data_IF_711411742445
#
_entry.id   IF_711411742445
#
_cell.length_a   1.000
_cell.length_b   1.000
_cell.length_c   1.000
_cell.angle_alpha   90.00
_cell.angle_beta   90.00
_cell.angle_gamma   90.00
#
_symmetry.space_group_name_H-M   'P 1'
#
loop_
_entity.id
_entity.type
_entity.pdbx_description
1 polymer ?
#
# COMPACT_ATOMS: atom_id res chain seq x y z
N UNK A 1 0.32 40.57 37.39
CA UNK A 1 -0.65 41.17 36.70
C UNK A 1 -0.99 40.38 35.27
N UNK A 2 -1.63 39.20 35.03
CA UNK A 2 -2.06 38.50 34.28
C UNK A 2 -2.76 39.49 33.54
N UNK A 3 -2.72 39.16 31.78
CA UNK A 3 -3.47 40.56 30.68
C UNK A 3 -4.35 38.83 30.25
N UNK A 4 -5.67 39.34 30.52
CA UNK A 4 -6.35 38.19 29.88
C UNK A 4 -6.89 39.00 28.51
N UNK A 5 -6.56 38.01 27.78
CA UNK A 5 -7.25 38.38 26.45
C UNK A 5 -8.65 37.48 25.93
N UNK A 6 -9.49 38.03 25.55
CA UNK A 6 -10.85 38.00 25.18
C UNK A 6 -10.86 38.05 23.62
N UNK A 7 -11.02 36.77 23.23
CA UNK A 7 -11.16 36.90 20.80
C UNK A 7 -12.51 36.64 21.28
N UNK A 8 -13.39 37.29 20.65
CA UNK A 8 -14.61 37.57 20.38
C UNK A 8 -14.29 36.80 19.00
N UNK A 9 -15.71 35.85 18.94
CA UNK A 9 -16.12 34.80 17.83
C UNK A 9 -17.45 35.70 17.49
N UNK A 10 -17.39 36.36 16.01
CA UNK A 10 -18.26 37.01 15.17
C UNK A 10 -18.89 35.97 14.64
N UNK A 11 -20.02 35.28 14.57
CA UNK A 11 -20.84 34.36 14.22
C UNK A 11 -21.24 35.02 12.63
N UNK A 12 -20.85 34.89 11.33
CA UNK A 12 -21.52 34.62 10.02
C UNK A 12 -22.68 33.86 9.67
N UNK A 13 -24.24 34.48 9.98
CA UNK A 13 -24.89 34.23 9.05
C UNK A 13 -24.99 33.95 7.33
N UNK A 14 -24.85 32.94 7.12
CA UNK A 14 -24.86 32.96 5.71
C UNK A 14 -26.63 32.65 5.36
N UNK A 15 -26.99 33.56 4.62
CA UNK A 15 -29.02 33.38 4.08
C UNK A 15 -28.62 32.69 3.02
N UNK A 16 -29.60 31.49 2.95
CA UNK A 16 -29.86 30.43 2.03
C UNK A 16 -30.92 31.32 1.11
N UNK A 17 -30.06 31.58 -0.23
CA UNK A 17 -31.05 31.88 -1.43
C UNK A 17 -31.80 30.79 -1.92
N UNK A 18 -33.39 30.68 -2.14
CA UNK A 18 -33.86 29.87 -2.59
C UNK A 18 -33.98 29.62 -4.22
N UNK A 19 -33.27 28.88 -4.88
CA UNK A 19 -33.01 28.92 -6.26
C UNK A 19 -34.72 28.42 -6.94
N UNK A 20 -35.04 29.26 -7.65
CA UNK A 20 -36.25 29.12 -8.94
C UNK A 20 -36.76 27.73 -9.38
N UNK A 21 -37.43 27.24 -9.42
CA UNK A 21 -37.76 26.01 -9.71
C UNK A 21 -38.09 26.19 -11.62
N UNK A 22 -37.32 25.43 -12.68
CA UNK A 22 -37.59 25.88 -14.40
C UNK A 22 -38.59 24.25 -14.52
N UNK A 23 -39.47 24.77 -15.12
CA UNK A 23 -40.60 23.69 -15.53
C UNK A 23 -39.96 22.59 -16.26
N UNK A 24 -39.81 21.24 -16.45
CA UNK A 24 -39.13 20.32 -16.77
C UNK A 24 -39.92 19.63 -18.13
N UNK A 25 -39.26 19.75 -19.28
CA UNK A 25 -39.70 19.67 -20.59
C UNK A 25 -39.59 17.69 -20.49
N UNK A 26 -41.04 17.45 -20.80
CA UNK A 26 -41.08 15.87 -20.97
C UNK A 26 -40.43 15.55 -22.35
N UNK A 27 -39.11 15.18 -22.15
CA UNK A 27 -38.71 14.49 -23.34
C UNK A 27 -38.94 12.79 -23.63
N UNK A 28 -39.02 12.25 -24.90
CA UNK A 28 -39.23 11.05 -25.02
C UNK A 28 -38.01 10.25 -24.25
N UNK A 29 -38.28 9.26 -23.54
CA UNK A 29 -37.82 8.15 -23.03
C UNK A 29 -37.72 7.27 -24.37
N UNK A 30 -36.20 7.06 -25.00
CA UNK A 30 -35.96 5.92 -25.85
C UNK A 30 -35.61 5.12 -24.66
N UNK A 31 -35.78 3.50 -25.05
CA UNK A 31 -35.00 2.94 -24.04
C UNK A 31 -33.67 2.12 -25.19
N UNK A 32 -33.18 3.16 -25.00
CA UNK A 32 -31.26 2.64 -25.12
C UNK A 32 -30.94 1.59 -24.25
N UNK A 33 -30.98 0.42 -24.71
CA UNK A 33 -30.48 -0.72 -23.68
C UNK A 33 -29.35 -0.36 -23.67
N UNK A 34 -29.14 0.30 -22.55
CA UNK A 34 -27.75 -0.03 -21.61
C UNK A 34 -26.42 -1.32 -22.44
N UNK A 35 -25.80 -0.51 -23.04
CA UNK A 35 -24.49 -1.20 -23.67
C UNK A 35 -23.49 -1.02 -22.83
N UNK A 36 -23.50 -0.98 -21.21
CA UNK A 36 -22.37 -0.47 -20.46
C UNK A 36 -21.16 -1.15 -21.02
N UNK A 37 -20.12 0.24 -21.31
CA UNK A 37 -19.06 -0.21 -21.70
C UNK A 37 -18.27 -0.77 -20.93
N UNK A 38 -18.44 -2.29 -21.01
CA UNK A 38 -17.26 -3.35 -20.52
C UNK A 38 -16.04 -3.13 -21.22
N UNK A 39 -15.40 -2.53 -20.04
CA UNK A 39 -13.59 -2.30 -20.69
C UNK A 39 -13.18 -3.85 -20.67
N UNK A 40 -12.89 -4.10 -21.68
CA UNK A 40 -12.26 -5.35 -22.30
C UNK A 40 -11.01 -5.39 -22.15
N UNK A 41 -10.48 -5.58 -20.39
CA UNK A 41 -9.16 -5.69 -20.44
C UNK A 41 -8.69 -7.07 -20.39
N UNK A 42 -7.33 -7.47 -20.38
CA UNK A 42 -6.76 -8.81 -20.04
C UNK A 42 -6.81 -8.69 -18.43
N UNK A 43 -7.34 -10.05 -18.18
CA UNK A 43 -7.57 -10.71 -16.98
C UNK A 43 -6.44 -11.72 -16.32
N UNK A 44 -5.28 -11.83 -17.55
CA UNK A 44 -4.13 -12.37 -16.71
C UNK A 44 -3.70 -12.08 -15.70
N UNK A 45 -4.19 -13.09 -14.37
CA UNK A 45 -3.19 -12.62 -13.03
C UNK A 45 -1.83 -12.34 -13.29
N UNK A 46 -1.17 -11.21 -12.33
CA UNK A 46 -0.07 -10.89 -12.28
C UNK A 46 0.95 -11.90 -11.85
N UNK A 47 2.38 -12.26 -12.15
CA UNK A 47 3.10 -13.05 -11.14
C UNK A 47 3.99 -12.71 -10.67
N UNK A 48 3.60 -12.37 -8.83
CA UNK A 48 4.64 -11.78 -7.81
C UNK A 48 5.63 -12.62 -7.64
N UNK A 49 7.09 -12.46 -7.94
CA UNK A 49 8.36 -12.81 -7.99
C UNK A 49 9.12 -12.53 -6.27
N UNK A 50 8.19 -11.26 -5.73
CA UNK A 50 9.14 -10.84 -4.49
C UNK A 50 8.41 -9.73 -3.75
N UNK A 51 8.01 -8.92 -2.52
CA UNK A 51 7.82 -8.15 -2.02
C UNK A 51 8.40 -7.00 -2.03
N UNK A 52 9.28 -6.52 -2.71
CA UNK A 52 9.66 -4.98 -2.80
C UNK A 52 10.95 -4.47 -1.97
N UNK A 53 11.15 -5.13 -1.25
CA UNK A 53 12.47 -5.42 -0.39
C UNK A 53 12.87 -6.93 0.17
N UNK A 54 14.15 -6.92 0.82
CA UNK A 54 14.65 -7.89 1.27
C UNK A 54 14.48 -8.20 2.74
N UNK A 55 13.80 -9.65 2.98
CA UNK A 55 13.29 -9.65 4.02
C UNK A 55 13.86 -10.80 4.41
N UNK A 56 14.81 -11.08 5.87
CA UNK A 56 16.11 -12.00 6.32
C UNK A 56 16.30 -12.10 7.64
N UNK A 57 16.56 -13.11 7.99
CA UNK A 57 16.72 -13.46 9.54
C UNK A 57 18.21 -12.50 10.41
N UNK A 58 17.53 -12.22 11.19
CA UNK A 58 18.19 -11.04 12.53
C UNK A 58 19.49 -11.73 12.80
N UNK A 59 20.55 -10.98 12.56
CA UNK A 59 22.15 -10.55 12.78
C UNK A 59 22.46 -10.91 14.63
N UNK A 60 21.15 -10.84 15.28
CA UNK A 60 21.47 -10.85 16.80
C UNK A 60 21.82 -9.96 17.33
N UNK A 61 22.18 -9.24 16.81
CA UNK A 61 22.68 -7.60 17.66
C UNK A 61 21.68 -6.85 17.91
N UNK A 62 21.79 -6.05 18.41
CA UNK A 62 20.86 -4.29 18.97
C UNK A 62 21.88 -3.26 19.22
N UNK A 63 21.67 -2.93 18.03
CA UNK A 63 21.40 -2.88 17.20
C UNK A 63 21.44 -3.50 15.73
N UNK A 64 21.19 -4.19 15.22
CA UNK A 64 21.52 -5.25 14.30
C UNK A 64 20.14 -4.84 13.09
N UNK A 65 20.52 -5.98 11.98
CA UNK A 65 19.66 -5.87 10.66
C UNK A 65 19.46 -7.45 10.46
N UNK A 66 17.84 -6.60 9.63
CA UNK A 66 17.36 -8.55 9.31
C UNK A 66 16.62 -8.09 8.02
N UNK A 67 17.86 -8.56 6.99
CA UNK A 67 17.72 -8.18 5.77
C UNK A 67 17.81 -6.69 5.55
N UNK A 68 16.62 -5.75 4.77
CA UNK A 68 16.93 -4.48 4.63
C UNK A 68 16.45 -3.39 5.76
N UNK A 69 16.01 -4.47 6.77
CA UNK A 69 15.16 -3.71 7.99
C UNK A 69 16.38 -3.18 9.01
N UNK A 70 16.62 -2.15 10.11
CA UNK A 70 17.29 -2.11 10.72
C UNK A 70 16.34 -2.18 12.08
N UNK A 71 16.95 -3.61 12.84
CA UNK A 71 16.17 -3.93 14.41
C UNK A 71 16.98 -3.19 15.72
N UNK A 72 15.90 -1.99 15.87
CA UNK A 72 16.67 -1.60 17.36
C UNK A 72 15.84 -2.12 18.52
N UNK A 73 15.95 -2.11 19.69
CA UNK A 73 14.94 -2.70 20.43
C UNK A 73 14.56 -0.99 20.90
N UNK A 74 15.40 0.51 20.46
CA UNK A 74 14.73 1.67 20.77
C UNK A 74 13.63 1.81 19.83
N UNK A 75 13.50 1.28 18.73
CA UNK A 75 12.65 1.05 17.55
C UNK A 75 10.86 1.70 18.34
N UNK A 76 10.44 2.93 18.45
CA UNK A 76 9.20 3.31 19.07
C UNK A 76 7.56 3.27 17.88
N UNK A 77 8.20 2.34 17.09
CA UNK A 77 6.73 1.72 16.21
C UNK A 77 6.63 0.37 16.90
N UNK A 78 5.41 -0.04 16.83
CA UNK A 78 5.23 -1.51 16.92
C UNK A 78 5.50 -2.33 16.01
N UNK A 79 5.54 -1.87 14.71
CA UNK A 79 5.43 -3.25 13.47
C UNK A 79 6.82 -2.47 12.73
N UNK A 80 7.44 -3.21 11.89
CA UNK A 80 7.91 -2.83 10.79
C UNK A 80 7.34 -3.42 9.64
N UNK A 81 6.54 -4.19 9.51
CA UNK A 81 5.45 -4.59 8.49
C UNK A 81 3.91 -4.82 8.86
N UNK A 82 3.39 -4.28 8.10
CA UNK A 82 1.83 -3.98 7.87
C UNK A 82 1.21 -5.05 7.12
N UNK A 83 0.08 -6.08 7.73
CA UNK A 83 -0.34 -7.28 6.73
C UNK A 83 -1.48 -6.21 5.39
N UNK A 84 -1.63 -7.00 4.74
CA UNK A 84 -2.94 -6.82 3.84
C UNK A 84 -4.03 -7.22 4.77
N UNK A 85 -5.19 -6.45 4.67
CA UNK A 85 -6.11 -6.05 5.11
C UNK A 85 -6.25 -5.88 6.88
N UNK A 86 -5.17 -5.39 6.97
CA UNK A 86 -4.75 -5.53 8.67
C UNK A 86 -5.07 -3.85 8.93
N UNK A 87 -6.12 -3.80 10.46
CA UNK A 87 -6.48 -2.65 10.60
C UNK A 87 -5.56 -1.73 11.69
N UNK A 88 -4.99 -0.57 10.96
CA UNK A 88 -4.39 -0.07 12.09
C UNK A 88 -4.73 1.29 12.99
N UNK A 89 -6.34 1.49 12.42
CA UNK A 89 -7.22 2.38 13.12
C UNK A 89 -8.22 1.58 13.45
N UNK A 90 -9.35 2.19 14.37
CA UNK A 90 -10.80 1.71 14.47
C UNK A 90 -10.93 1.88 12.96
N UNK A 91 -10.40 2.87 12.09
CA UNK A 91 -10.75 3.49 11.23
C UNK A 91 -10.33 3.54 9.58
N UNK A 92 -9.30 2.88 10.17
CA UNK A 92 -8.27 2.41 8.55
C UNK A 92 -8.64 0.97 8.64
N UNK A 93 -8.36 0.34 7.41
CA UNK A 93 -7.86 -0.57 7.18
C UNK A 93 -7.08 -0.75 5.76
N UNK A 94 -5.88 -1.50 5.90
CA UNK A 94 -5.06 -1.40 4.79
C UNK A 94 -5.17 -2.24 3.49
N UNK A 95 -5.31 -1.65 2.05
CA UNK A 95 -5.36 -2.54 0.95
C UNK A 95 -4.16 -2.50 0.36
N UNK A 96 -2.74 -2.71 0.96
CA UNK A 96 -1.82 -3.30 0.58
C UNK A 96 -1.08 -3.92 1.91
N UNK A 97 0.61 -3.58 1.85
CA UNK A 97 1.46 -4.27 2.70
C UNK A 97 2.40 -3.18 2.26
N UNK A 98 2.51 -2.68 3.81
CA UNK A 98 3.55 -1.72 4.36
C UNK A 98 4.72 -1.74 4.84
N UNK A 99 5.92 -1.34 4.50
CA UNK A 99 6.81 -2.06 5.12
C UNK A 99 7.77 -0.68 5.67
N UNK A 100 8.41 -0.63 6.67
CA UNK A 100 9.54 0.31 7.49
C UNK A 100 11.03 -0.55 7.39
N UNK A 101 11.55 -0.46 6.43
CA UNK A 101 12.88 -1.02 6.36
C UNK A 101 13.76 0.41 6.15
N UNK A 102 15.01 0.12 6.42
CA UNK A 102 16.27 1.12 6.28
C UNK A 102 15.60 2.21 5.02
N UNK A 103 16.14 3.50 5.31
CA UNK A 103 15.72 4.65 3.97
C UNK A 103 16.98 4.16 2.87
N UNK A 104 18.48 3.54 3.25
CA UNK A 104 19.02 2.90 2.83
C UNK A 104 18.01 1.83 1.65
N UNK A 105 17.81 1.16 1.76
CA UNK A 105 16.88 -0.07 1.30
C UNK A 105 16.97 0.14 -0.17
N UNK A 106 16.80 -1.36 -0.93
CA UNK A 106 16.62 -0.76 -2.55
C UNK A 106 15.28 -1.09 -2.39
N UNK A 107 14.33 -0.73 -3.48
CA UNK A 107 13.02 -0.64 -3.60
C UNK A 107 13.25 -1.45 -5.37
N UNK A 108 12.71 -2.80 -5.16
CA UNK A 108 13.01 -3.58 -6.67
C UNK A 108 11.70 -4.16 -6.76
N UNK A 109 11.20 -3.95 -8.49
CA UNK A 109 10.18 -4.33 -8.75
C UNK A 109 9.58 -5.79 -8.27
N UNK A 110 8.11 -6.17 -8.07
CA UNK A 110 7.77 -7.67 -7.69
C UNK A 110 7.30 -8.14 -8.63
N UNK A 111 7.00 -8.19 -9.90
CA UNK A 111 6.67 -8.22 -11.07
C UNK A 111 7.40 -7.76 -12.31
N UNK A 112 7.04 -8.02 -13.63
CA UNK A 112 7.52 -7.76 -14.79
C UNK A 112 6.43 -7.12 -15.87
N UNK A 113 6.38 -6.21 -16.23
CA UNK A 113 5.87 -5.42 -16.66
C UNK A 113 5.79 -3.87 -17.17
N UNK A 114 5.54 -2.73 -17.42
CA UNK A 114 5.27 -1.42 -17.83
C UNK A 114 5.11 -0.71 -16.88
N UNK A 115 5.69 0.38 -16.43
CA UNK A 115 5.64 1.65 -15.82
C UNK A 115 4.46 2.43 -16.47
N UNK A 116 3.33 2.58 -16.10
CA UNK A 116 2.46 3.27 -16.90
C UNK A 116 2.36 4.55 -16.58
N UNK A 117 2.47 4.75 -15.03
CA UNK A 117 2.79 6.38 -14.91
C UNK A 117 3.40 6.49 -13.55
N UNK A 118 3.63 7.61 -13.36
CA UNK A 118 4.73 7.83 -11.93
C UNK A 118 4.42 9.45 -11.31
N UNK A 119 3.42 9.30 -10.39
CA UNK A 119 2.86 10.23 -9.79
C UNK A 119 3.46 11.20 -8.25
N UNK A 120 3.79 11.74 -8.28
CA UNK A 120 4.06 12.91 -6.83
C UNK A 120 3.01 12.41 -5.55
N UNK A 121 3.96 11.90 -4.59
CA UNK A 121 2.74 11.97 -3.40
C UNK A 121 2.89 12.95 -2.55
N UNK A 122 1.94 13.91 -2.91
CA UNK A 122 1.65 15.07 -2.62
C UNK A 122 0.89 15.28 -1.01
N UNK A 123 0.85 16.29 -0.37
CA UNK A 123 1.76 17.41 -0.21
C UNK A 123 3.34 17.27 -0.03
N UNK A 124 3.81 16.55 0.04
CA UNK A 124 5.38 16.45 0.49
C UNK A 124 5.84 15.64 -0.53
N UNK A 125 7.08 15.87 -1.38
CA UNK A 125 8.08 15.26 -2.21
C UNK A 125 8.87 14.70 -1.50
N UNK A 126 8.86 14.80 0.19
CA UNK A 126 9.90 13.86 1.27
C UNK A 126 9.13 12.25 1.59
N UNK A 127 7.61 11.94 0.94
CA UNK A 127 6.84 11.26 0.79
C UNK A 127 7.30 10.14 -0.55
N UNK A 128 8.04 10.68 -1.39
CA UNK A 128 8.44 9.98 -2.77
C UNK A 128 7.36 10.03 -4.12
N UNK A 129 7.20 8.92 -4.52
CA UNK A 129 6.23 8.88 -5.65
C UNK A 129 5.35 7.50 -5.57
N UNK A 130 4.34 7.37 -6.19
CA UNK A 130 3.40 6.58 -6.49
C UNK A 130 3.84 6.14 -7.60
N UNK A 131 3.78 4.52 -7.90
CA UNK A 131 4.65 3.95 -9.56
C UNK A 131 3.47 3.05 -9.76
N UNK A 132 3.15 3.33 -10.85
CA UNK A 132 1.76 2.13 -11.21
C UNK A 132 2.43 1.30 -12.60
N UNK A 133 2.38 0.08 -12.53
CA UNK A 133 2.65 -0.80 -13.28
C UNK A 133 1.49 -1.64 -13.44
N UNK A 134 1.95 -1.72 -14.67
CA UNK A 134 0.79 -2.84 -15.99
C UNK A 134 1.74 -4.17 -16.21
N UNK A 135 1.20 -5.45 -16.32
CA UNK A 135 1.93 -6.19 -16.55
C UNK A 135 2.08 -6.45 -18.13
N UNK A 136 0.54 -5.19 -18.75
CA UNK A 136 0.70 -5.23 -19.89
C UNK A 136 -0.28 -4.32 -20.43
N UNK A 137 -0.24 -3.59 -21.52
CA UNK A 137 -0.82 -2.38 -21.73
C UNK A 137 -2.48 -2.55 -21.47
N UNK A 138 -3.06 -3.93 -21.29
CA UNK A 138 -4.42 -3.34 -21.32
C UNK A 138 -4.85 -4.42 -20.15
N UNK A 139 -3.63 -4.92 -19.08
CA UNK A 139 -3.89 -5.64 -17.83
C UNK A 139 -5.22 -5.03 -16.80
N UNK A 140 -6.37 -5.46 -16.56
CA UNK A 140 -7.66 -5.42 -15.49
C UNK A 140 -6.14 -5.14 -14.29
N UNK A 141 -4.84 -5.37 -14.02
CA UNK A 141 -4.58 -5.20 -12.40
C UNK A 141 -3.35 -4.39 -12.79
N UNK A 142 -3.36 -3.62 -11.70
CA UNK A 142 -2.61 -2.61 -11.19
C UNK A 142 -1.88 -2.51 -10.36
N UNK A 143 -0.40 -2.80 -10.65
CA UNK A 143 0.34 -3.06 -9.15
C UNK A 143 0.75 -1.36 -8.61
N UNK A 144 0.73 -0.88 -7.67
CA UNK A 144 1.00 0.18 -7.00
C UNK A 144 1.85 -0.01 -6.06
N UNK A 145 3.07 0.99 -6.66
CA UNK A 145 3.94 1.04 -5.05
C UNK A 145 4.34 2.43 -4.64
N UNK A 146 4.00 2.43 -3.58
CA UNK A 146 3.73 3.72 -2.94
C UNK A 146 4.99 3.84 -2.46
N UNK A 147 5.59 5.32 -1.44
CA UNK A 147 6.82 5.60 -1.24
C UNK A 147 8.17 5.58 -1.66
N UNK A 148 7.88 5.97 -3.32
CA UNK A 148 9.23 5.71 -3.81
C UNK A 148 10.23 6.66 -3.86
N UNK A 149 11.32 6.96 -3.81
CA UNK A 149 12.32 8.11 -4.17
C UNK A 149 13.30 7.57 -4.58
N UNK A 150 14.27 9.01 -4.81
CA UNK A 150 15.29 8.38 -5.70
C UNK A 150 15.26 7.74 -7.15
N UNK A 151 14.01 7.81 -8.21
CA UNK A 151 13.77 6.96 -9.05
C UNK A 151 14.57 6.56 -9.76
N UNK A 152 14.85 5.29 -10.22
CA UNK A 152 15.78 4.42 -11.35
C UNK A 152 15.01 4.27 -12.42
N UNK A 153 14.04 4.60 -12.93
CA UNK A 153 12.84 4.06 -13.71
C UNK A 153 12.26 5.14 -14.27
N UNK A 154 11.46 5.21 -15.47
CA UNK A 154 10.99 6.35 -15.69
C UNK A 154 9.61 5.43 -16.90
N UNK A 155 8.83 6.37 -16.93
CA UNK A 155 7.38 5.58 -17.14
C UNK A 155 7.61 5.45 -18.64
N UNK A 156 6.66 4.67 -18.74
CA UNK A 156 6.71 3.48 -20.53
C UNK A 156 8.11 2.46 -20.23
N UNK A 157 9.15 2.57 -19.05
CA UNK A 157 9.81 1.50 -19.27
C UNK A 157 9.27 0.37 -19.17
N UNK A 158 9.52 -0.73 -19.94
CA UNK A 158 9.62 -2.34 -19.74
C UNK A 158 10.97 -2.85 -18.25
N UNK A 159 9.95 -3.57 -17.58
CA UNK A 159 10.96 -3.66 -16.20
C UNK A 159 10.34 -4.84 -15.84
N UNK A 160 11.83 -6.27 -15.44
CA UNK A 160 11.11 -7.62 -14.58
C UNK A 160 11.76 -7.36 -13.40
N UNK A 161 11.06 -8.67 -13.13
CA UNK A 161 11.21 -8.86 -11.73
C UNK A 161 12.66 -8.76 -11.10
N UNK A 162 12.81 -7.84 -9.98
CA UNK A 162 13.89 -7.93 -9.25
C UNK A 162 14.75 -6.06 -10.15
N UNK A 163 14.24 -5.49 -11.35
CA UNK A 163 14.32 -4.28 -11.61
C UNK A 163 14.38 -3.51 -10.30
N UNK A 164 15.59 -2.25 -9.68
CA UNK A 164 15.56 -1.33 -9.09
C UNK A 164 14.56 -0.65 -9.58
N UNK A 165 13.90 0.02 -8.70
CA UNK A 165 12.68 1.17 -9.36
C UNK A 165 12.98 2.76 -8.16
N UNK A 166 14.01 2.19 -6.85
CA UNK A 166 14.77 3.32 -6.31
C UNK A 166 14.51 3.31 -4.95
N UNK A 167 14.66 4.35 -4.25
CA UNK A 167 14.61 3.70 -2.08
C UNK A 167 13.41 4.47 -1.63
N UNK A 168 13.55 3.50 -0.35
CA UNK A 168 11.71 3.86 0.31
C UNK A 168 12.27 5.36 0.42
N UNK A 169 10.40 5.89 0.69
CA UNK A 169 10.05 7.25 1.76
C UNK A 169 10.93 7.43 2.54
N UNK A 170 10.63 8.37 2.84
CA UNK A 170 11.09 8.86 4.27
C UNK A 170 10.15 8.86 5.09
N UNK A 171 9.85 8.06 6.34
CA UNK A 171 9.06 7.91 7.82
C UNK A 171 9.91 7.85 8.92
N UNK A 172 9.48 8.66 9.29
CA UNK A 172 10.02 9.30 10.78
C UNK A 172 11.33 9.98 10.21
N UNK A 173 12.75 10.09 11.58
CA UNK A 173 13.98 10.34 11.55
C UNK A 173 15.09 9.26 10.37
N UNK A 174 15.03 8.00 11.15
CA UNK A 174 15.51 6.94 10.36
C UNK A 174 15.55 5.80 9.20
N UNK A 175 13.88 5.80 9.39
CA UNK A 175 12.87 4.74 8.93
C UNK A 175 12.51 5.44 7.43
N UNK A 176 12.54 4.18 6.54
CA UNK A 176 11.59 4.23 5.10
C UNK A 176 10.53 3.62 5.08
N UNK A 177 9.47 4.05 4.24
CA UNK A 177 8.39 3.55 4.03
C UNK A 177 8.15 3.11 2.63
N UNK A 178 7.68 2.23 2.39
CA UNK A 178 7.31 1.93 1.18
C UNK A 178 6.05 0.65 1.35
N UNK A 179 5.31 0.59 -0.06
CA UNK A 179 3.70 -0.07 0.42
C UNK A 179 3.51 -0.76 -1.39
N UNK A 180 3.21 -2.20 -1.09
CA UNK A 180 2.67 -3.01 -2.25
C UNK A 180 1.03 -3.14 -2.28
N UNK A 181 0.43 -2.20 -3.04
CA UNK A 181 -0.93 -3.03 -3.73
C UNK A 181 -1.08 -3.38 -5.11
N UNK A 182 -2.35 -4.22 -4.88
CA UNK A 182 -2.59 -4.71 -6.20
C UNK A 182 -4.30 -4.52 -6.80
N UNK A 183 -4.34 -3.80 -7.06
CA UNK A 183 -5.86 -3.39 -7.54
C UNK A 183 -6.22 -4.39 -8.97
N UNK A 184 -7.39 -5.01 -9.17
CA UNK A 184 -8.25 -5.22 -9.95
C UNK A 184 -8.92 -4.17 -10.35
N UNK A 185 -8.88 -3.40 -11.45
CA UNK A 185 -9.68 -2.18 -11.84
C UNK A 185 -10.94 -2.65 -12.42
N UNK A 186 -11.32 -3.72 -13.19
CA UNK A 186 -12.50 -4.54 -13.20
C UNK A 186 -13.46 -5.02 -12.47
N UNK A 187 -12.75 -5.63 -11.60
CA UNK A 187 -13.84 -6.38 -10.45
C UNK A 187 -13.68 -5.11 -8.88
N UNK A 188 -12.65 -3.97 -9.12
CA UNK A 188 -13.05 -3.27 -7.47
C UNK A 188 -12.65 -3.65 -6.77
N UNK A 189 -11.66 -4.62 -6.50
CA UNK A 189 -10.69 -5.65 -5.55
C UNK A 189 -9.37 -4.62 -5.55
N UNK A 190 -9.19 -5.15 -4.62
CA UNK A 190 -7.85 -5.12 -3.74
C UNK A 190 -7.20 -6.50 -3.55
N UNK A 191 -5.79 -6.81 -3.60
CA UNK A 191 -5.45 -8.22 -3.94
C UNK A 191 -4.55 -8.27 -2.83
N UNK A 192 -4.31 -9.35 -1.88
CA UNK A 192 -2.95 -9.09 -1.03
C UNK A 192 -2.17 -9.94 -1.94
N UNK A 193 -0.49 -9.49 -2.35
CA UNK A 193 0.82 -9.55 -3.45
C UNK A 193 1.21 -11.19 -3.29
N UNK A 194 0.80 -12.07 -1.77
CA UNK A 194 1.14 -13.20 -1.74
C UNK A 194 0.60 -14.28 -2.21
N UNK A 195 -1.31 -13.86 -2.89
CA UNK A 195 -2.05 -15.06 -3.62
C UNK A 195 -1.83 -14.98 -4.89
N UNK A 196 -0.72 -14.05 -5.73
CA UNK A 196 -0.63 -14.05 -6.70
C UNK A 196 1.55 -14.72 -6.71
N UNK A 197 1.76 -15.00 -6.06
CA UNK A 197 2.82 -16.22 -6.04
C UNK A 197 2.89 -17.14 -6.28
N UNK A 198 3.86 -18.24 -7.05
CA UNK A 198 3.79 -19.39 -7.05
C UNK A 198 3.66 -20.43 -5.84
N UNK A 199 3.53 -21.79 -5.49
CA UNK A 199 3.65 -21.83 -3.92
C UNK A 199 4.97 -22.13 -3.07
N UNK A 200 6.30 -22.27 -3.77
CA UNK A 200 7.32 -22.12 -3.51
C UNK A 200 7.91 -20.83 -3.34
N UNK A 201 7.77 -19.89 -4.19
CA UNK A 201 8.37 -18.64 -3.42
C UNK A 201 7.37 -18.10 -2.36
N UNK A 202 6.11 -18.35 -2.54
CA UNK A 202 5.01 -18.01 -0.98
C UNK A 202 6.02 -18.85 -0.13
N UNK A 203 5.80 -19.92 -0.21
CA UNK A 203 6.54 -20.87 0.73
C UNK A 203 7.57 -20.15 1.42
N UNK A 204 8.52 -19.85 0.20
CA UNK A 204 10.05 -19.35 1.09
C UNK A 204 9.43 -17.82 1.60
N UNK A 205 8.87 -17.15 1.32
CA UNK A 205 8.55 -15.74 1.92
C UNK A 205 7.96 -16.08 3.23
N UNK A 206 7.00 -16.79 3.39
CA UNK A 206 6.36 -17.19 4.59
C UNK A 206 7.18 -17.79 5.63
N UNK A 207 8.25 -18.28 5.23
CA UNK A 207 9.34 -18.24 6.16
C UNK A 207 10.32 -17.41 6.62
N UNK A 208 10.43 -16.57 6.06
CA UNK A 208 11.16 -15.48 5.95
C UNK A 208 10.06 -14.63 6.88
N UNK A 209 8.97 -14.54 6.38
CA UNK A 209 8.43 -13.61 7.85
C UNK A 209 7.80 -14.10 9.19
N UNK A 210 7.72 -15.56 8.93
CA UNK A 210 7.74 -15.95 10.52
C UNK A 210 9.17 -15.76 10.79
N UNK A 211 10.00 -16.05 10.46
CA UNK A 211 11.09 -15.91 11.50
C UNK A 211 11.68 -14.96 11.61
N UNK A 212 11.35 -13.41 10.75
CA UNK A 212 11.16 -12.00 10.96
C UNK A 212 10.44 -11.91 12.37
N UNK A 213 9.28 -12.17 11.92
CA UNK A 213 8.11 -11.71 13.30
C UNK A 213 8.56 -11.82 14.91
N UNK A 214 8.97 -13.37 14.73
CA UNK A 214 10.03 -14.38 15.57
C UNK A 214 11.25 -13.58 16.47
N UNK A 215 11.94 -13.14 15.79
CA UNK A 215 13.21 -12.54 15.86
C UNK A 215 12.74 -10.78 16.09
N UNK A 216 11.91 -10.29 15.36
CA UNK A 216 11.27 -8.98 15.68
C UNK A 216 10.94 -8.86 17.33
N UNK A 217 9.83 -9.88 17.69
CA UNK A 217 8.95 -10.03 19.17
C UNK A 217 10.21 -10.43 20.14
N UNK A 218 10.99 -11.09 20.01
CA UNK A 218 12.31 -11.76 21.03
C UNK A 218 12.61 -10.49 21.45
N UNK A 219 13.15 -10.03 20.03
CA UNK A 219 14.23 -8.06 20.45
C UNK A 219 13.87 -7.73 21.32
N UNK A 220 12.58 -7.51 20.93
CA UNK A 220 11.34 -6.15 22.46
C UNK A 220 11.05 -7.01 23.04
N UNK A 221 10.79 -8.12 23.47
CA UNK A 221 10.16 -9.46 24.05
C UNK A 221 9.03 -9.01 24.27
N UNK A 222 7.78 -9.09 23.50
CA UNK A 222 6.91 -8.38 23.09
C UNK A 222 5.97 -9.55 22.26
N UNK A 223 5.71 -10.97 22.53
CA UNK A 223 5.17 -11.56 21.34
C UNK A 223 3.87 -11.62 20.96
N UNK A 224 3.34 -10.64 21.16
CA UNK A 224 1.52 -9.60 20.67
C UNK A 224 1.64 -9.17 19.43
N UNK A 225 3.16 -8.17 19.36
CA UNK A 225 2.67 -7.49 18.43
C UNK A 225 2.05 -8.27 16.88
N UNK A 226 2.98 -9.34 16.30
CA UNK A 226 2.11 -10.04 15.43
C UNK A 226 1.57 -10.92 15.58
N UNK A 227 0.11 -10.46 15.45
CA UNK A 227 -0.85 -11.91 15.46
C UNK A 227 -1.45 -12.46 14.38
N UNK A 228 -0.42 -13.55 14.54
CA UNK A 228 -0.48 -14.41 13.14
C UNK A 228 -1.89 -15.66 13.12
N UNK A 229 -2.49 -15.95 14.29
CA UNK A 229 -4.02 -15.98 14.01
C UNK A 229 -4.97 -15.24 13.13
N UNK A 230 -4.60 -14.05 12.86
CA UNK A 230 -5.51 -13.48 11.89
C UNK A 230 -4.90 -13.38 10.06
N UNK A 231 -3.70 -14.26 10.13
CA UNK A 231 -3.52 -14.31 8.86
C UNK A 231 -4.23 -15.77 7.84
N UNK A 232 -4.77 -15.24 6.81
CA UNK A 232 -5.68 -15.86 5.81
C UNK A 232 -5.29 -17.19 5.51
N UNK A 233 -5.34 -18.43 5.34
CA UNK A 233 -5.18 -19.85 5.16
C UNK A 233 -3.08 -19.74 5.94
N UNK A 234 -2.43 -19.27 6.65
CA UNK A 234 -1.11 -19.14 7.25
C UNK A 234 -0.20 -18.21 6.14
N UNK A 235 -1.04 -17.42 5.23
CA UNK A 235 -0.08 -16.38 4.32
C UNK A 235 0.12 -15.30 5.50
N UNK A 236 1.56 -15.28 5.63
CA UNK A 236 1.54 -14.49 6.79
C UNK A 236 1.47 -12.54 6.67
N UNK A 237 1.91 -12.45 5.90
CA UNK A 237 1.09 -10.81 5.24
C UNK A 237 -0.15 -10.31 4.47
N UNK A 238 -1.32 -11.86 4.91
CA UNK A 238 -2.93 -11.39 3.98
C UNK A 238 -3.90 -12.06 5.26
N UNK A 239 -4.15 -10.96 6.23
CA UNK A 239 -5.64 -11.41 6.59
C UNK A 239 -6.60 -12.11 5.76
N UNK A 240 -6.32 -11.19 4.24
CA UNK A 240 -7.37 -11.45 3.48
C UNK A 240 -6.80 -12.02 2.14
N UNK A 241 -7.44 -12.79 1.17
CA UNK A 241 -6.84 -12.89 -0.11
C UNK A 241 -6.92 -11.58 -1.10
N UNK A 242 -8.48 -11.13 -0.72
CA UNK A 242 -8.76 -9.80 -1.49
C UNK A 242 -9.94 -9.41 -0.70
N UNK A 243 -10.21 -7.97 -1.18
CA UNK A 243 -10.89 -6.74 -0.54
C UNK A 243 -11.59 -6.73 -1.44
N UNK A 244 -12.84 -5.69 -1.32
CA UNK A 244 -13.54 -4.72 -2.16
C UNK A 244 -13.08 -3.54 -2.19
N UNK A 245 -12.78 -2.56 -2.83
CA UNK A 245 -12.17 -1.26 -2.84
C UNK A 245 -13.19 -0.53 -2.05
N UNK A 246 -13.96 -0.55 -1.76
CA UNK A 246 -15.41 -0.11 -1.01
C UNK A 246 -15.08 -0.56 0.96
N UNK A 247 -14.48 -1.78 0.83
CA UNK A 247 -14.41 -2.11 1.98
C UNK A 247 -12.94 -1.50 2.80
N UNK A 248 -12.28 -0.91 1.70
CA UNK A 248 -10.66 -0.55 2.23
C UNK A 248 -11.14 1.12 2.51
N UNK A 249 -11.40 1.19 4.32
CA UNK A 249 -11.18 2.35 4.62
C UNK A 249 -9.96 3.32 4.66
N UNK A 250 -10.45 4.13 3.78
CA UNK A 250 -9.27 5.03 3.54
C UNK A 250 -9.65 6.38 4.62
N UNK A 251 -9.17 6.75 6.04
CA UNK A 251 -9.15 7.98 6.71
C UNK A 251 -9.49 9.10 5.77
#
# INVERSE_FOLDING_TARGET
>A
MRKLILILFSLTLIACQKAEESPISSGNYSNDSDNSDQVDCDYTYPEIGGLLIDIDSWDGMDPGVAGDFNFDSGYTYDKHIYAFGEFISATKQLGNIEFHPSQSAQVISPVDGIIETIVENSPLATKGYEIFIKTKSDSCFTIIIDHVRNLAVTEGQTISIGTLLGTPGQFGASLGQVELQINDDKEKKAWCAMAFMDSATRAAYNAKIDDFRSDWENLINDPSVYDESKDSNGSGLCHFESLLESEIVNE
#
